data_IF_606544179913
#
_entry.id   IF_606544179913
#
_cell.length_a   1.000
_cell.length_b   1.000
_cell.length_c   1.000
_cell.angle_alpha   90.00
_cell.angle_beta   90.00
_cell.angle_gamma   90.00
#
_symmetry.space_group_name_H-M   'P 1'
#
loop_
_entity.id
_entity.type
_entity.pdbx_description
1 polymer ?
#
# COMPACT_ATOMS: atom_id res chain seq x y z
N UNK A 1 -24.28 -17.02 -26.09
CA UNK A 1 -23.24 -17.68 -26.13
C UNK A 1 -22.82 -16.96 -24.44
N UNK A 2 -22.18 -17.28 -23.79
CA UNK A 2 -21.82 -16.59 -22.00
C UNK A 2 -20.40 -16.28 -22.55
N UNK A 3 -20.61 -14.93 -21.93
CA UNK A 3 -19.12 -14.25 -22.05
C UNK A 3 -18.45 -14.98 -21.20
N UNK A 4 -16.83 -15.22 -21.93
CA UNK A 4 -15.79 -16.05 -21.47
C UNK A 4 -15.49 -14.82 -19.92
N UNK A 5 -16.02 -14.45 -18.76
CA UNK A 5 -15.24 -13.68 -18.18
C UNK A 5 -13.71 -13.93 -17.85
N UNK A 6 -12.80 -13.51 -18.29
CA UNK A 6 -11.36 -13.43 -17.80
C UNK A 6 -11.05 -12.98 -16.68
N UNK A 7 -10.80 -13.79 -15.75
CA UNK A 7 -10.68 -13.71 -13.94
C UNK A 7 -9.87 -12.36 -14.14
N UNK A 8 -8.64 -12.17 -14.70
CA UNK A 8 -8.40 -10.28 -14.80
C UNK A 8 -9.45 -9.05 -14.96
N UNK A 9 -10.57 -9.34 -16.28
CA UNK A 9 -11.26 -8.50 -16.38
C UNK A 9 -12.43 -8.25 -15.21
N UNK A 10 -13.07 -9.56 -14.52
CA UNK A 10 -13.30 -9.33 -13.29
C UNK A 10 -12.94 -8.95 -12.28
N UNK A 11 -11.46 -9.05 -11.68
CA UNK A 11 -11.17 -7.98 -11.05
C UNK A 11 -10.88 -6.63 -11.17
N UNK A 12 -10.64 -6.04 -12.59
CA UNK A 12 -10.22 -4.95 -12.82
C UNK A 12 -12.24 -4.10 -13.19
N UNK A 13 -13.15 -4.75 -13.14
CA UNK A 13 -14.53 -4.24 -12.96
C UNK A 13 -14.77 -3.89 -11.77
N UNK A 14 -14.22 -5.09 -10.51
CA UNK A 14 -14.67 -5.04 -9.23
C UNK A 14 -13.42 -3.49 -8.84
N UNK A 15 -12.48 -3.61 -9.43
CA UNK A 15 -11.76 -2.47 -8.42
C UNK A 15 -12.14 -1.74 -9.07
N UNK A 16 -12.81 -1.28 -10.51
CA UNK A 16 -13.49 0.34 -11.28
C UNK A 16 -14.27 0.68 -10.36
N UNK A 17 -15.46 -0.46 -10.26
CA UNK A 17 -16.50 -0.05 -9.40
C UNK A 17 -16.32 0.56 -7.88
N UNK A 18 -15.77 -0.27 -6.74
CA UNK A 18 -15.13 -0.02 -5.55
C UNK A 18 -14.21 1.27 -5.97
N UNK A 19 -13.28 1.61 -6.64
CA UNK A 19 -12.56 2.93 -6.53
C UNK A 19 -12.96 4.06 -6.91
N UNK A 20 -14.47 4.10 -8.25
CA UNK A 20 -15.16 5.17 -8.20
C UNK A 20 -15.81 5.33 -6.94
N UNK A 21 -16.47 4.34 -6.11
CA UNK A 21 -17.37 4.58 -5.44
C UNK A 21 -16.66 5.53 -4.27
N UNK A 22 -15.40 5.07 -3.78
CA UNK A 22 -14.40 5.76 -3.20
C UNK A 22 -14.12 7.16 -3.37
N UNK A 23 -14.11 7.18 -5.07
CA UNK A 23 -13.54 8.67 -5.45
C UNK A 23 -14.77 9.55 -5.17
N UNK A 24 -15.99 9.00 -5.45
CA UNK A 24 -17.42 10.19 -5.16
C UNK A 24 -17.38 10.09 -3.20
N UNK A 25 -16.75 9.69 -2.69
CA UNK A 25 -16.64 9.82 -1.27
C UNK A 25 -15.65 10.71 -0.88
N UNK A 26 -14.74 10.71 -1.48
CA UNK A 26 -13.91 11.60 -1.38
C UNK A 26 -13.96 12.98 -2.49
N UNK A 27 -15.19 13.22 -2.96
CA UNK A 27 -15.64 14.85 -3.27
C UNK A 27 -16.49 15.03 -2.70
N UNK A 28 -17.70 14.51 -1.79
CA UNK A 28 -18.76 14.46 -1.31
C UNK A 28 -17.93 14.55 0.41
N UNK A 29 -17.18 14.99 0.70
CA UNK A 29 -16.37 15.43 1.66
C UNK A 29 -15.68 16.64 1.71
N UNK A 30 -15.46 17.11 0.57
CA UNK A 30 -14.90 18.92 0.14
C UNK A 30 -15.45 19.45 1.40
N UNK A 31 -14.24 19.95 1.92
CA UNK A 31 -14.31 21.35 2.66
C UNK A 31 -13.97 22.36 2.32
N UNK A 32 -14.58 23.80 2.80
CA UNK A 32 -14.53 24.49 2.04
C UNK A 32 -13.41 25.22 1.01
N UNK A 33 -13.32 26.10 -0.05
CA UNK A 33 -12.88 26.33 -1.26
C UNK A 33 -11.40 27.18 -0.37
N UNK A 34 -11.87 27.77 0.87
CA UNK A 34 -10.53 28.52 1.32
C UNK A 34 -9.02 27.88 1.69
N UNK A 35 -9.05 26.99 1.17
CA UNK A 35 -7.73 26.21 1.99
C UNK A 35 -6.86 25.57 1.02
N UNK A 36 -6.26 25.68 -0.35
CA UNK A 36 -6.23 25.41 -1.59
C UNK A 36 -4.75 24.47 -1.78
N UNK A 37 -3.71 24.90 -1.44
CA UNK A 37 -3.17 24.11 -1.36
C UNK A 37 -2.21 23.15 -0.50
N UNK A 38 -2.79 23.12 0.89
CA UNK A 38 -2.95 21.86 1.59
C UNK A 38 -3.91 21.27 1.33
N UNK A 39 -4.92 21.38 0.50
CA UNK A 39 -5.72 20.31 0.06
C UNK A 39 -5.37 19.61 -0.83
N UNK A 40 -4.39 19.81 -1.76
CA UNK A 40 -4.28 19.34 -2.95
C UNK A 40 -3.45 18.13 -2.57
N UNK A 41 -2.16 18.48 -1.68
CA UNK A 41 -1.57 17.23 -1.37
C UNK A 41 -2.58 15.96 -0.29
N UNK A 42 -3.35 16.07 0.32
CA UNK A 42 -4.34 15.89 0.55
C UNK A 42 -5.32 14.67 0.02
N UNK A 43 -5.76 15.38 -1.31
CA UNK A 43 -6.76 14.91 -1.79
C UNK A 43 -5.70 14.25 -2.58
N UNK A 44 -5.01 14.16 -3.38
CA UNK A 44 -4.02 13.32 -4.34
C UNK A 44 -3.69 11.77 -2.98
N UNK A 45 -3.18 12.25 -1.71
CA UNK A 45 -3.21 11.07 -1.13
C UNK A 45 -4.10 10.27 -0.63
N UNK A 46 -5.53 10.83 0.11
CA UNK A 46 -6.42 10.21 -0.33
C UNK A 46 -6.56 9.68 -1.40
N UNK A 47 -7.22 10.05 -3.05
CA UNK A 47 -6.99 9.18 -4.24
C UNK A 47 -6.16 8.17 -4.00
N UNK A 48 -4.67 8.19 -3.83
CA UNK A 48 -3.84 7.15 -4.04
C UNK A 48 -4.35 5.86 -2.73
N UNK A 49 -4.96 6.10 -1.84
CA UNK A 49 -5.25 5.31 -0.52
C UNK A 49 -6.25 4.37 -1.11
N UNK A 50 -7.23 5.73 -1.48
CA UNK A 50 -8.41 5.03 -2.21
C UNK A 50 -8.44 3.63 -3.42
N UNK A 51 -7.66 4.20 -4.10
CA UNK A 51 -7.26 3.13 -5.37
C UNK A 51 -6.29 2.11 -4.63
N UNK A 52 -5.29 2.05 -3.17
CA UNK A 52 -4.69 0.88 -2.80
C UNK A 52 -5.84 -0.09 -1.83
N UNK A 53 -7.05 0.52 -1.01
CA UNK A 53 -8.03 0.05 -0.58
C UNK A 53 -8.73 -0.76 -1.46
N UNK A 54 -9.15 -0.19 -2.45
CA UNK A 54 -9.79 -0.73 -3.02
C UNK A 54 -9.32 -2.59 -3.78
N UNK A 55 -7.93 -1.99 -4.42
CA UNK A 55 -7.12 -3.19 -5.17
C UNK A 55 -6.66 -4.39 -3.98
N UNK A 56 -6.67 -3.62 -2.88
CA UNK A 56 -6.58 -4.69 -1.49
C UNK A 56 -7.86 -5.68 -1.72
N UNK A 57 -9.02 -4.65 -1.40
CA UNK A 57 -10.08 -5.20 -0.87
C UNK A 57 -11.09 -6.26 -2.01
N UNK A 58 -10.31 -6.10 -3.35
CA UNK A 58 -10.86 -7.35 -4.07
C UNK A 58 -9.50 -8.60 -4.22
N UNK A 59 -9.07 -7.97 -3.76
CA UNK A 59 -7.93 -9.30 -4.09
C UNK A 59 -8.08 -10.32 -2.78
N UNK A 60 -8.95 -10.24 -2.04
CA UNK A 60 -9.18 -11.01 -0.66
C UNK A 60 -8.29 -11.21 0.13
N UNK A 61 -8.53 -11.38 1.41
CA UNK A 61 -7.84 -11.52 2.84
C UNK A 61 -7.12 -12.34 2.68
N UNK A 62 -7.33 -13.53 1.64
CA UNK A 62 -6.04 -14.62 1.11
C UNK A 62 -4.63 -14.10 1.01
N UNK A 63 -4.65 -13.05 0.43
CA UNK A 63 -3.38 -12.26 0.25
C UNK A 63 -2.62 -11.51 0.93
N UNK A 64 -1.33 -12.29 1.37
CA UNK A 64 -0.62 -11.56 2.59
C UNK A 64 -0.46 -10.32 2.40
N UNK A 65 -0.32 -9.55 1.02
CA UNK A 65 -0.11 -8.35 0.94
C UNK A 65 -1.22 -7.70 0.78
N UNK A 66 -2.16 -8.29 0.40
CA UNK A 66 -3.50 -7.63 0.46
C UNK A 66 -3.88 -7.09 2.14
N UNK A 67 -3.79 -8.19 3.03
CA UNK A 67 -3.76 -8.12 4.54
C UNK A 67 -2.84 -6.88 4.74
N UNK A 68 -1.53 -7.03 4.46
CA UNK A 68 -0.30 -6.46 4.87
C UNK A 68 -0.63 -4.84 4.38
N UNK A 69 -1.07 -4.72 3.20
CA UNK A 69 -1.66 -3.12 2.91
C UNK A 69 -2.46 -2.72 3.45
N UNK A 70 -3.80 -3.16 3.83
CA UNK A 70 -5.19 -2.81 4.41
C UNK A 70 -4.85 -2.55 6.04
N UNK A 71 -4.27 -3.40 6.47
CA UNK A 71 -3.36 -3.08 7.96
C UNK A 71 -2.93 -2.02 7.92
N UNK A 72 -1.87 -1.52 6.94
CA UNK A 72 -1.07 -0.45 6.63
C UNK A 72 -1.91 1.02 7.20
N UNK A 73 -2.65 1.05 5.69
CA UNK A 73 -3.66 1.98 5.68
C UNK A 73 -4.74 2.36 6.82
N UNK A 74 -4.92 1.17 7.46
CA UNK A 74 -5.83 1.51 8.78
C UNK A 74 -4.81 2.22 9.68
N UNK A 75 -3.68 1.43 10.04
CA UNK A 75 -2.98 2.10 10.99
C UNK A 75 -2.23 2.96 10.84
N UNK A 76 -2.23 4.03 9.85
CA UNK A 76 -1.26 4.81 9.61
C UNK A 76 -1.54 5.90 10.39
N UNK A 77 -2.51 6.00 10.74
CA UNK A 77 -2.97 7.47 12.18
C UNK A 77 -2.16 6.85 13.54
N UNK A 78 -2.40 5.71 13.80
CA UNK A 78 -1.77 5.26 15.12
C UNK A 78 -0.43 5.01 15.25
N UNK A 79 0.34 4.45 13.59
CA UNK A 79 1.79 4.91 13.17
C UNK A 79 2.63 6.20 13.64
N UNK A 80 1.52 6.78 12.90
CA UNK A 80 2.15 8.30 13.31
C UNK A 80 2.02 9.04 14.50
N UNK A 81 1.32 8.25 15.56
CA UNK A 81 1.35 8.90 16.78
C UNK A 81 1.89 7.96 17.60
N UNK A 82 2.11 6.66 17.43
CA UNK A 82 3.73 5.83 17.62
C UNK A 82 4.85 6.04 17.41
N UNK A 83 5.05 6.81 16.00
CA UNK A 83 6.58 7.37 15.96
C UNK A 83 6.62 8.61 16.61
N UNK A 84 6.20 9.48 16.56
CA UNK A 84 5.77 10.60 17.29
C UNK A 84 6.33 10.54 18.97
N UNK A 85 5.53 9.58 19.59
CA UNK A 85 6.24 8.95 20.85
C UNK A 85 7.17 8.45 20.84
N UNK A 86 7.84 7.34 20.21
CA UNK A 86 9.20 7.12 19.63
C UNK A 86 9.79 7.62 19.97
N UNK A 87 9.63 8.66 18.88
CA UNK A 87 10.82 9.91 19.07
C UNK A 87 10.94 10.66 20.21
N UNK A 88 9.70 11.36 20.74
CA UNK A 88 9.75 11.38 22.47
C UNK A 88 10.85 10.95 23.20
N UNK A 89 10.37 9.29 23.81
CA UNK A 89 11.15 8.78 24.30
C UNK A 89 12.77 8.70 23.70
N UNK A 90 12.80 8.62 22.74
CA UNK A 90 14.31 7.88 22.13
C UNK A 90 14.92 9.54 22.43
N UNK A 91 14.15 11.14 22.06
CA UNK A 91 15.39 12.04 22.59
C UNK A 91 15.39 12.24 24.29
N UNK A 92 14.52 11.89 24.95
CA UNK A 92 14.92 11.08 26.58
C UNK A 92 15.58 10.21 26.70
N UNK A 93 15.31 9.49 25.87
CA UNK A 93 16.87 8.20 25.95
C UNK A 93 18.38 8.72 25.42
N UNK A 94 18.41 9.31 25.00
CA UNK A 94 19.56 9.63 24.36
C UNK A 94 20.20 10.91 25.64
N UNK A 95 19.51 11.29 26.20
CA UNK A 95 20.14 12.25 27.60
C UNK A 95 20.53 11.15 28.41
N UNK A 96 20.42 10.16 28.40
CA UNK A 96 20.75 8.96 29.56
C UNK A 96 21.39 7.84 28.97
N UNK A 97 22.08 7.91 27.68
CA UNK A 97 22.51 6.54 27.00
C UNK A 97 24.40 7.43 26.39
N UNK A 98 24.78 7.78 27.44
CA UNK A 98 26.36 8.30 27.20
C UNK A 98 26.85 7.45 27.92
N UNK A 99 26.63 6.12 28.57
CA UNK A 99 27.11 5.28 28.93
C UNK A 99 27.08 3.79 28.34
N UNK A 100 27.14 3.64 27.24
CA UNK A 100 27.32 2.06 26.99
C UNK A 100 27.63 1.68 25.66
N UNK A 101 28.61 0.80 25.93
CA UNK A 101 29.88 0.32 24.75
C UNK A 101 29.01 -0.52 23.96
N UNK A 102 28.84 -0.45 22.33
CA UNK A 102 27.89 -1.21 21.47
C UNK A 102 28.55 -2.32 21.37
N UNK A 103 28.49 -3.83 21.62
CA UNK A 103 28.41 -4.71 21.62
C UNK A 103 28.27 -5.24 20.04
N UNK A 104 29.22 -5.73 18.78
CA UNK A 104 29.17 -5.71 17.67
C UNK A 104 29.13 -7.18 17.14
N UNK A 105 28.11 -7.98 18.09
CA UNK A 105 27.46 -9.61 17.81
C UNK A 105 25.78 -9.61 17.92
N UNK A 106 25.55 -9.10 16.46
CA UNK A 106 24.13 -9.07 16.21
C UNK A 106 24.66 -9.90 14.60
N UNK A 107 25.06 -10.78 14.40
CA UNK A 107 25.15 -11.36 13.17
C UNK A 107 23.71 -12.15 12.61
N UNK A 108 23.40 -11.29 11.65
CA UNK A 108 21.64 -11.67 11.28
C UNK A 108 22.43 -12.74 10.09
N UNK A 109 21.62 -13.78 10.89
CA UNK A 109 22.07 -15.30 10.61
C UNK A 109 20.83 -15.70 9.59
N UNK A 110 20.10 -14.83 8.74
CA UNK A 110 19.37 -14.84 7.87
C UNK A 110 19.52 -13.96 6.29
N UNK A 111 20.61 -13.51 6.35
CA UNK A 111 21.21 -12.34 5.45
C UNK A 111 21.94 -13.22 4.20
N UNK A 112 22.27 -14.67 4.67
CA UNK A 112 22.95 -15.67 3.38
C UNK A 112 21.92 -16.38 2.75
N UNK A 113 20.76 -16.52 3.15
CA UNK A 113 19.86 -17.65 2.74
C UNK A 113 19.34 -16.88 1.29
N UNK A 114 19.11 -16.16 1.48
CA UNK A 114 18.53 -15.24 0.54
C UNK A 114 19.21 -14.68 -1.10
N UNK A 115 18.81 -14.66 -2.41
CA UNK A 115 19.16 -14.16 -3.44
C UNK A 115 19.10 -12.21 -3.09
N UNK A 116 19.77 -11.76 -3.35
CA UNK A 116 19.75 -10.62 -3.73
C UNK A 116 18.74 -9.85 -4.30
N UNK A 117 17.89 -11.01 -5.28
CA UNK A 117 16.66 -10.37 -5.72
C UNK A 117 15.84 -10.14 -5.20
N UNK A 118 15.28 -11.42 -4.51
CA UNK A 118 14.54 -11.91 -3.33
C UNK A 118 14.48 -11.17 -1.78
N UNK A 119 15.66 -9.88 -1.69
CA UNK A 119 15.75 -9.40 -0.77
C UNK A 119 14.96 -7.86 -1.05
N UNK A 120 14.97 -7.72 -2.42
CA UNK A 120 14.25 -6.75 -3.17
C UNK A 120 13.04 -7.26 -3.15
N UNK A 121 12.47 -8.06 -3.51
CA UNK A 121 11.13 -8.15 -3.49
C UNK A 121 10.63 -8.05 -2.17
N UNK A 122 11.13 -8.67 -1.51
CA UNK A 122 10.61 -8.35 0.52
C UNK A 122 10.54 -7.19 0.86
N UNK A 123 11.11 -6.02 0.67
CA UNK A 123 11.02 -4.34 0.17
C UNK A 123 10.03 -3.89 -0.44
N UNK A 124 9.69 -4.13 -1.18
CA UNK A 124 8.29 -3.82 -2.27
C UNK A 124 7.05 -4.42 -2.13
N UNK A 125 7.26 -5.54 -2.09
CA UNK A 125 5.86 -6.08 -1.84
C UNK A 125 5.11 -6.26 -0.54
N UNK A 126 4.02 -5.95 0.02
CA UNK A 126 3.51 -5.63 1.00
C UNK A 126 3.81 -6.62 2.19
N UNK A 127 4.58 -7.07 2.97
CA UNK A 127 3.90 -7.89 4.56
C UNK A 127 4.57 -9.31 4.08
N UNK A 128 6.05 -8.65 3.13
CA UNK A 128 6.87 -9.46 2.39
C UNK A 128 7.95 -10.11 3.28
N UNK A 129 8.25 -9.49 3.99
CA UNK A 129 9.63 -9.31 5.12
C UNK A 129 9.58 -10.64 5.96
N UNK A 130 9.01 -11.55 6.31
CA UNK A 130 8.66 -12.71 6.62
C UNK A 130 8.54 -14.27 6.08
N UNK A 131 8.04 -14.42 5.20
CA UNK A 131 7.54 -15.21 3.90
C UNK A 131 8.46 -15.68 3.71
N UNK A 132 8.19 -16.95 2.98
CA UNK A 132 8.98 -17.82 2.69
C UNK A 132 9.28 -17.91 0.82
N UNK A 133 10.51 -18.25 0.37
CA UNK A 133 10.61 -18.00 -1.26
C UNK A 133 9.36 -18.02 -2.08
N UNK A 134 8.63 -19.34 -1.74
CA UNK A 134 7.96 -19.63 -2.70
C UNK A 134 6.54 -18.99 -2.50
N UNK A 135 6.01 -18.68 -1.30
CA UNK A 135 4.73 -17.35 -1.12
C UNK A 135 5.52 -16.25 -1.45
N UNK A 136 6.61 -15.75 -1.24
CA UNK A 136 7.16 -14.41 -1.87
C UNK A 136 6.87 -14.43 -3.23
N UNK A 137 7.22 -15.01 -4.09
CA UNK A 137 6.94 -15.32 -5.44
C UNK A 137 5.68 -15.43 -5.99
N UNK A 138 4.82 -16.02 -5.39
CA UNK A 138 3.69 -16.06 -5.66
C UNK A 138 2.55 -14.77 -5.13
N UNK A 139 3.15 -14.22 -4.48
CA UNK A 139 2.27 -13.26 -3.85
C UNK A 139 2.87 -12.19 -4.44
N UNK A 140 4.14 -11.82 -5.03
CA UNK A 140 4.87 -10.75 -5.61
C UNK A 140 3.72 -11.08 -7.56
N UNK A 141 3.67 -12.35 -8.29
CA UNK A 141 3.20 -12.56 -9.14
C UNK A 141 1.46 -11.41 -9.32
N UNK A 142 0.89 -12.49 -7.76
CA UNK A 142 -0.36 -11.48 -7.97
C UNK A 142 -0.72 -9.50 -7.58
N UNK A 143 0.46 -9.70 -7.10
CA UNK A 143 0.50 -7.90 -6.73
C UNK A 143 0.80 -7.15 -8.02
N UNK A 144 1.98 -8.30 -8.91
CA UNK A 144 1.99 -7.39 -10.05
C UNK A 144 0.51 -6.94 -11.05
N UNK A 145 -0.45 -8.29 -11.15
CA UNK A 145 -1.24 -8.30 -11.77
C UNK A 145 -2.03 -7.13 -11.35
N UNK A 146 -2.36 -7.22 -9.65
CA UNK A 146 -3.22 -6.27 -9.27
C UNK A 146 -2.88 -4.93 -9.69
N UNK A 147 -1.51 -4.21 -9.61
CA UNK A 147 -0.85 -3.32 -9.82
C UNK A 147 -0.88 -2.85 -11.54
N UNK A 148 -0.96 -4.34 -12.22
CA UNK A 148 -1.55 -3.47 -13.75
C UNK A 148 -2.60 -3.61 -14.34
N UNK A 149 -3.49 -4.11 -13.58
CA UNK A 149 -4.87 -3.70 -13.40
C UNK A 149 -5.56 -2.69 -13.04
N UNK A 150 -4.92 -2.03 -11.98
CA UNK A 150 -4.63 -0.53 -11.25
C UNK A 150 -4.46 0.51 -12.30
N UNK A 151 -2.95 0.66 -12.90
CA UNK A 151 -2.94 1.39 -13.79
C UNK A 151 -4.29 1.35 -14.94
N UNK A 152 -4.25 0.42 -15.33
CA UNK A 152 -5.44 0.33 -16.93
C UNK A 152 -6.63 0.92 -16.79
N UNK A 153 -7.14 0.55 -14.98
CA UNK A 153 -8.55 1.25 -14.69
C UNK A 153 -8.01 2.62 -14.55
N UNK A 154 -7.23 3.00 -13.92
CA UNK A 154 -6.86 4.78 -13.68
C UNK A 154 -6.50 5.42 -15.20
N UNK A 155 -6.36 4.40 -16.39
CA UNK A 155 -6.23 5.30 -17.70
C UNK A 155 -7.70 5.26 -18.24
N UNK A 156 -8.16 3.94 -18.34
CA UNK A 156 -9.62 4.05 -18.20
C UNK A 156 -10.39 5.25 -18.19
N UNK A 157 -10.24 5.11 -16.91
CA UNK A 157 -11.13 6.39 -16.21
C UNK A 157 -10.60 7.61 -16.31
N UNK A 158 -9.33 8.26 -16.92
CA UNK A 158 -8.68 9.64 -17.52
C UNK A 158 -9.31 9.45 -18.52
N UNK A 159 -9.15 8.22 -19.98
CA UNK A 159 -9.88 8.41 -21.15
C UNK A 159 -10.75 8.83 -21.17
N UNK A 160 -12.08 8.26 -20.32
CA UNK A 160 -13.46 8.77 -20.13
C UNK A 160 -13.33 9.94 -19.50
N UNK A 161 -12.79 10.64 -18.94
CA UNK A 161 -13.05 12.34 -18.64
C UNK A 161 -12.37 13.15 -19.68
N UNK A 162 -11.20 12.47 -20.61
CA UNK A 162 -11.22 13.85 -21.71
C UNK A 162 -11.42 12.82 -23.34
N UNK A 163 -12.32 12.13 -23.35
CA UNK A 163 -13.18 11.84 -24.62
C UNK A 163 -14.72 12.70 -24.11
N UNK A 164 -14.96 12.91 -23.79
CA UNK A 164 -16.06 13.96 -23.75
C UNK A 164 -15.82 15.43 -23.99
N UNK A 165 -14.93 16.01 -24.98
CA UNK A 165 -14.80 17.18 -24.72
C UNK A 165 -15.57 17.31 -26.93
#
# INVERSE_FOLDING_TARGET
MSPSINPTDHFKNQFATRFVHALNNINATKSSPHDDHKNMFQRSRRVKIAAYTAMASVSGSERAWSRALLWKIRNRSRNRGLLLRNKKRADHAKVSSKKRNPNPKRQDVNALRYSGQELKLRKIVPGAETMDSRSLMSETADYIKCLVAQVEVMKSLVDLCYTKV
#
